data_IF_419426877621
#
_entry.id   IF_419426877621
#
_cell.length_a   1.000
_cell.length_b   1.000
_cell.length_c   1.000
_cell.angle_alpha   90.00
_cell.angle_beta   90.00
_cell.angle_gamma   90.00
#
_symmetry.space_group_name_H-M   'P 1'
#
loop_
_entity.id
_entity.type
_entity.pdbx_description
1 polymer ?
#
# COMPACT_ATOMS: atom_id res chain seq x y z
N UNK A 1 -19.42 -0.29 3.35
CA UNK A 1 -18.09 -1.67 3.27
C UNK A 1 -17.09 -0.39 3.95
N UNK A 2 -17.21 0.84 4.41
CA UNK A 2 -16.03 1.49 4.97
C UNK A 2 -16.11 1.11 6.99
N UNK A 3 -17.30 0.82 7.29
CA UNK A 3 -17.65 1.11 8.27
C UNK A 3 -16.99 -0.24 9.05
N UNK A 4 -17.53 -0.86 8.33
CA UNK A 4 -17.02 -2.63 8.28
C UNK A 4 -15.34 -2.78 8.37
N UNK A 5 -14.49 -2.13 7.57
CA UNK A 5 -13.61 -2.17 7.28
C UNK A 5 -12.67 -1.53 8.68
N UNK A 6 -13.33 -0.02 9.21
CA UNK A 6 -13.06 0.08 10.28
C UNK A 6 -13.10 -0.38 11.32
N UNK A 7 -14.65 -0.77 11.81
CA UNK A 7 -14.37 -1.66 12.54
C UNK A 7 -13.15 -2.93 12.86
N UNK A 8 -12.92 -3.58 11.72
CA UNK A 8 -12.23 -4.59 11.78
C UNK A 8 -10.28 -4.04 12.18
N UNK A 9 -10.42 -2.45 11.57
CA UNK A 9 -8.87 -2.35 11.76
C UNK A 9 -9.11 -1.73 13.41
N UNK A 10 -9.88 -1.00 14.05
CA UNK A 10 -10.06 -1.32 15.74
C UNK A 10 -9.94 -2.34 16.24
N UNK A 11 -10.35 -3.29 15.64
CA UNK A 11 -10.46 -4.64 16.65
C UNK A 11 -8.96 -5.37 16.30
N UNK A 12 -8.28 -5.31 15.31
CA UNK A 12 -7.30 -6.25 14.97
C UNK A 12 -5.56 -5.19 15.26
N UNK A 13 -5.98 -4.13 16.23
CA UNK A 13 -4.87 -3.07 16.53
C UNK A 13 -3.36 -4.15 16.82
N UNK A 14 -4.01 -5.78 17.21
CA UNK A 14 -2.76 -6.04 18.07
C UNK A 14 -1.95 -6.66 16.72
N UNK A 15 -2.37 -7.02 15.26
CA UNK A 15 -1.35 -7.34 14.23
C UNK A 15 -0.88 -5.85 13.48
N UNK A 16 -1.07 -4.70 14.43
CA UNK A 16 0.36 -3.77 14.34
C UNK A 16 0.04 -3.13 12.60
N UNK A 17 -0.99 -3.65 11.88
CA UNK A 17 -0.29 -3.28 10.34
C UNK A 17 -0.23 -1.51 9.95
N UNK A 18 -1.16 -0.82 10.83
CA UNK A 18 -0.81 0.82 10.69
C UNK A 18 -0.62 1.64 10.85
N UNK A 19 0.37 2.12 10.88
CA UNK A 19 1.16 3.40 11.82
C UNK A 19 0.01 4.52 11.76
N UNK A 20 -0.46 4.95 10.87
CA UNK A 20 -0.93 6.15 10.70
C UNK A 20 -2.39 6.00 9.55
N UNK A 21 -3.92 5.92 10.55
CA UNK A 21 -5.17 5.79 10.27
C UNK A 21 -6.03 7.09 9.55
N UNK A 22 -6.07 7.54 8.44
CA UNK A 22 -6.22 8.84 7.60
C UNK A 22 -8.32 8.49 7.81
N UNK A 23 -9.13 8.08 8.78
CA UNK A 23 -10.12 8.27 9.43
C UNK A 23 -11.29 9.22 8.16
N UNK A 24 -10.58 10.25 8.83
CA UNK A 24 -11.80 11.09 8.30
C UNK A 24 -11.64 11.46 6.89
N UNK A 25 -10.41 11.61 5.87
CA UNK A 25 -10.21 11.95 4.78
C UNK A 25 -10.89 10.70 3.95
N UNK A 26 -11.21 9.15 4.87
CA UNK A 26 -11.37 8.15 3.94
C UNK A 26 -13.16 8.32 3.80
N UNK A 27 -13.70 8.49 5.01
CA UNK A 27 -15.00 9.44 5.22
C UNK A 27 -14.94 10.07 3.63
N UNK A 28 -14.46 11.28 4.08
CA UNK A 28 -14.68 12.42 2.84
C UNK A 28 -14.63 12.13 1.08
N UNK A 29 -13.23 11.04 1.25
CA UNK A 29 -13.53 10.38 -0.38
C UNK A 29 -14.63 9.42 -0.19
N UNK A 30 -14.75 8.92 0.51
CA UNK A 30 -15.92 7.80 0.30
C UNK A 30 -17.70 8.53 -0.51
N UNK A 31 -17.77 9.95 0.85
CA UNK A 31 -19.18 10.38 0.60
C UNK A 31 -18.79 11.05 -0.98
N UNK A 32 -17.72 11.56 -1.32
CA UNK A 32 -17.90 12.12 -2.66
C UNK A 32 -17.74 11.38 -3.59
N UNK A 33 -17.40 9.63 -3.50
CA UNK A 33 -17.42 8.83 -4.15
C UNK A 33 -18.87 8.79 -4.25
N UNK A 34 -19.83 8.15 -3.29
CA UNK A 34 -21.24 8.46 -2.84
C UNK A 34 -22.21 8.95 -4.05
N UNK A 35 -21.95 10.06 -3.96
CA UNK A 35 -22.29 11.19 -4.86
C UNK A 35 -21.99 10.99 -6.20
N UNK A 36 -20.69 11.08 -6.56
CA UNK A 36 -20.49 10.36 -8.07
C UNK A 36 -21.21 9.45 -8.61
N UNK A 37 -21.48 7.99 -7.80
CA UNK A 37 -21.92 6.79 -7.98
C UNK A 37 -23.73 7.24 -8.60
N UNK A 38 -24.33 7.84 -7.58
CA UNK A 38 -25.87 8.90 -7.57
C UNK A 38 -26.34 9.44 -8.83
N UNK A 39 -25.07 10.36 -9.32
CA UNK A 39 -25.15 10.83 -10.19
C UNK A 39 -24.68 10.24 -12.02
N UNK A 40 -24.51 8.78 -11.61
CA UNK A 40 -23.69 8.22 -12.56
C UNK A 40 -22.04 8.81 -13.43
N UNK A 41 -21.56 9.09 -12.35
CA UNK A 41 -20.27 10.02 -12.78
C UNK A 41 -18.86 9.37 -12.27
N UNK A 42 -18.54 8.20 -12.76
CA UNK A 42 -17.25 7.00 -12.46
C UNK A 42 -16.16 7.72 -12.98
N UNK A 43 -15.03 7.65 -12.05
CA UNK A 43 -14.06 8.52 -12.57
C UNK A 43 -12.85 7.89 -12.57
N UNK A 44 -12.96 6.18 -12.42
CA UNK A 44 -11.83 5.30 -12.89
C UNK A 44 -12.06 3.79 -12.37
N UNK A 45 -11.04 3.10 -12.51
CA UNK A 45 -11.17 1.45 -11.92
C UNK A 45 -11.09 1.66 -10.17
N UNK A 46 -10.51 2.23 -9.90
CA UNK A 46 -10.87 2.07 -8.67
C UNK A 46 -11.70 3.28 -7.58
N UNK A 47 -12.53 3.52 -8.29
CA UNK A 47 -13.89 4.38 -7.51
C UNK A 47 -14.28 3.84 -6.75
N UNK A 48 -13.96 4.29 -5.19
CA UNK A 48 -14.47 4.06 -3.79
C UNK A 48 -13.51 2.84 -3.17
N UNK A 49 -12.73 2.60 -4.01
CA UNK A 49 -12.26 1.02 -3.49
C UNK A 49 -11.25 1.38 -2.32
N UNK A 50 -11.39 0.74 -1.35
CA UNK A 50 -10.58 1.09 0.17
C UNK A 50 -8.80 0.54 0.28
N UNK A 51 -8.50 1.33 0.08
CA UNK A 51 -6.76 1.12 -0.05
C UNK A 51 -6.09 1.25 0.69
N UNK A 52 -4.57 0.96 1.44
CA UNK A 52 -4.07 1.66 2.40
C UNK A 52 -2.58 1.01 2.07
N UNK A 53 -1.89 2.44 2.09
CA UNK A 53 -0.51 2.40 1.31
C UNK A 53 1.00 1.91 2.81
N UNK A 54 2.04 1.70 2.06
CA UNK A 54 3.09 1.54 2.92
C UNK A 54 3.51 2.92 3.07
N UNK A 55 4.05 2.95 4.41
CA UNK A 55 4.76 3.94 4.83
C UNK A 55 5.63 4.85 4.56
N UNK A 56 6.22 4.38 3.35
CA UNK A 56 7.38 4.86 2.21
C UNK A 56 6.49 5.85 0.92
N UNK A 57 5.30 6.00 0.93
CA UNK A 57 4.70 6.69 -0.02
C UNK A 57 4.40 8.05 0.45
N UNK A 58 5.12 8.77 0.23
CA UNK A 58 4.44 10.30 0.63
C UNK A 58 3.66 10.64 0.18
N UNK A 59 2.38 10.86 0.99
CA UNK A 59 1.28 11.28 0.65
C UNK A 59 1.09 12.87 1.33
N UNK A 60 0.13 13.51 0.47
CA UNK A 60 0.00 14.95 1.58
C UNK A 60 -0.96 15.18 2.50
N UNK A 61 -0.25 15.68 2.95
CA UNK A 61 -0.92 15.95 4.66
C UNK A 61 -0.80 14.93 5.53
N UNK A 62 -0.77 13.78 5.00
CA UNK A 62 -0.67 12.36 6.02
C UNK A 62 0.82 12.41 6.17
N UNK A 63 1.12 11.96 7.60
CA UNK A 63 1.91 11.29 8.43
C UNK A 63 3.24 10.28 7.07
N UNK A 64 4.11 10.35 6.83
CA UNK A 64 4.84 9.50 6.59
C UNK A 64 6.55 9.67 6.97
N UNK A 65 6.26 8.14 7.55
CA UNK A 65 7.33 8.21 8.85
C UNK A 65 8.17 7.13 8.44
N UNK A 66 8.50 6.16 7.13
CA UNK A 66 9.20 5.27 6.79
C UNK A 66 9.50 3.95 7.69
N UNK A 67 8.52 4.19 8.88
CA UNK A 67 8.24 3.45 9.95
C UNK A 67 9.90 3.94 10.85
N UNK A 68 9.93 4.94 10.73
CA UNK A 68 11.30 5.50 11.58
C UNK A 68 10.91 6.44 12.46
N UNK A 69 11.98 6.77 13.57
CA UNK A 69 11.45 7.98 14.46
C UNK A 69 12.00 9.05 14.01
N UNK A 70 13.27 8.91 13.07
CA UNK A 70 13.54 10.04 12.46
C UNK A 70 12.48 11.05 11.73
N UNK A 71 11.71 9.80 10.72
CA UNK A 71 10.92 10.91 10.12
C UNK A 71 9.30 10.94 10.78
N UNK A 72 9.54 10.53 12.04
CA UNK A 72 8.11 10.56 12.95
C UNK A 72 7.00 12.12 13.06
N UNK A 73 7.65 12.86 12.83
CA UNK A 73 6.91 13.90 12.42
C UNK A 73 6.68 14.89 11.05
N UNK A 74 6.99 13.62 9.93
CA UNK A 74 7.33 14.23 8.66
C UNK A 74 5.81 14.10 7.99
N UNK A 75 5.10 15.23 7.67
CA UNK A 75 3.75 15.16 6.91
C UNK A 75 4.09 16.12 5.43
N UNK A 76 4.27 15.31 4.34
CA UNK A 76 4.62 15.19 3.17
C UNK A 76 3.59 16.57 2.73
N UNK A 77 4.09 17.62 1.82
CA UNK A 77 3.27 18.73 1.18
C UNK A 77 3.22 18.41 0.01
N UNK A 78 3.45 17.42 -0.29
CA UNK A 78 3.56 17.14 -1.87
C UNK A 78 2.82 15.61 -1.72
N UNK A 79 2.24 15.22 -2.93
CA UNK A 79 1.99 13.63 -3.54
C UNK A 79 3.30 13.14 -4.08
N UNK A 80 3.32 11.86 -3.77
CA UNK A 80 3.70 10.65 -4.28
C UNK A 80 2.76 10.14 -6.02
N UNK A 81 3.76 9.95 -6.71
CA UNK A 81 2.81 9.47 -8.28
C UNK A 81 1.93 8.43 -7.56
N UNK A 82 2.60 7.37 -7.11
CA UNK A 82 1.81 5.92 -7.01
C UNK A 82 0.66 6.39 -6.58
N UNK A 83 0.58 7.08 -5.42
CA UNK A 83 -0.63 7.38 -4.47
C UNK A 83 -1.38 8.34 -5.51
N UNK A 84 -0.90 9.37 -6.35
CA UNK A 84 -1.57 10.30 -6.90
C UNK A 84 -2.62 9.56 -7.59
N UNK A 85 -1.96 8.40 -8.60
CA UNK A 85 -2.67 8.03 -9.42
C UNK A 85 -4.04 7.10 -8.83
N UNK A 86 -3.37 6.41 -7.64
CA UNK A 86 -4.90 5.76 -7.12
C UNK A 86 -5.57 7.00 -6.88
N UNK A 87 -5.76 7.83 -6.22
CA UNK A 87 -6.40 9.06 -5.73
C UNK A 87 -6.95 9.62 -7.22
N UNK A 88 -6.66 9.60 -8.04
CA UNK A 88 -7.09 9.98 -9.25
C UNK A 88 -8.57 8.86 -9.77
N UNK A 89 -8.22 7.61 -9.98
CA UNK A 89 -8.52 6.66 -10.20
C UNK A 89 -9.98 6.75 -9.06
N UNK A 90 -10.04 7.57 -7.78
CA UNK A 90 -10.99 7.68 -7.33
C UNK A 90 -10.91 6.54 -5.91
N UNK A 91 -9.64 6.46 -5.54
CA UNK A 91 -9.66 5.45 -4.36
C UNK A 91 -9.75 6.21 -3.16
N UNK A 92 -10.21 5.38 -1.73
CA UNK A 92 -10.29 5.85 -0.93
C UNK A 92 -9.06 5.23 0.45
N UNK A 93 -8.41 6.16 0.38
CA UNK A 93 -7.05 6.15 1.68
C UNK A 93 -7.65 5.66 2.38
N UNK A 94 -7.08 4.37 3.33
CA UNK A 94 -7.44 4.37 4.65
C UNK A 94 -6.24 4.55 5.61
N UNK A 95 -5.16 4.71 5.03
CA UNK A 95 -3.87 5.21 5.74
C UNK A 95 -2.74 4.95 5.26
N UNK A 96 -1.41 4.69 6.35
CA UNK A 96 -0.41 4.37 6.11
C UNK A 96 0.29 3.13 6.92
N UNK A 97 0.42 1.94 6.27
CA UNK A 97 0.49 0.43 6.34
C UNK A 97 2.21 0.35 6.89
N UNK A 98 2.38 -0.05 8.67
CA UNK A 98 3.78 -0.47 9.07
C UNK A 98 4.89 -1.38 8.13
N UNK A 99 6.04 -1.28 8.24
CA UNK A 99 7.13 -1.62 7.38
C UNK A 99 8.22 -2.16 8.24
N UNK A 100 9.45 -2.61 7.43
CA UNK A 100 10.43 -2.63 7.92
C UNK A 100 11.11 -1.10 7.70
N UNK A 101 11.87 -0.99 8.58
CA UNK A 101 12.11 1.05 8.63
C UNK A 101 13.19 1.39 7.93
N UNK A 102 12.66 2.14 6.93
CA UNK A 102 13.46 2.36 5.32
C UNK A 102 13.39 1.49 4.17
N UNK A 103 12.48 0.60 4.56
CA UNK A 103 12.43 -0.93 3.90
C UNK A 103 13.68 -1.94 3.67
N UNK A 104 14.56 -1.64 4.63
CA UNK A 104 15.27 -2.33 5.64
C UNK A 104 15.26 -3.32 6.24
N UNK A 105 14.66 -4.34 5.77
CA UNK A 105 14.98 -5.88 6.22
C UNK A 105 13.44 -6.70 5.60
N UNK A 106 13.05 -7.90 6.38
CA UNK A 106 12.66 -9.08 5.79
C UNK A 106 11.82 -10.12 6.46
N UNK A 107 11.13 -9.30 7.85
CA UNK A 107 10.33 -9.54 8.76
C UNK A 107 8.98 -8.48 9.10
N UNK A 108 9.19 -7.38 9.43
CA UNK A 108 8.61 -6.28 9.74
C UNK A 108 8.55 -6.26 11.24
N UNK A 109 9.86 -6.35 11.86
CA UNK A 109 10.54 -6.22 12.94
C UNK A 109 11.12 -4.93 13.51
N UNK A 110 11.46 -4.91 12.39
CA UNK A 110 12.59 -3.35 12.65
C UNK A 110 12.26 -2.17 12.52
N UNK A 111 10.89 -1.25 12.84
CA UNK A 111 9.94 -0.66 12.80
C UNK A 111 10.10 -0.02 14.55
N UNK A 112 10.23 1.15 14.14
CA UNK A 112 10.10 1.95 15.46
C UNK A 112 8.74 1.70 16.28
N UNK A 113 7.78 1.68 15.32
CA UNK A 113 6.84 1.11 15.91
C UNK A 113 6.41 -0.09 16.69
N UNK A 114 7.12 -0.74 16.00
CA UNK A 114 6.74 -2.16 16.80
C UNK A 114 6.46 -3.07 15.32
N UNK A 115 7.23 -4.80 15.90
CA UNK A 115 6.61 -5.48 14.71
C UNK A 115 5.44 -5.78 14.37
N UNK A 116 4.93 -6.26 13.14
CA UNK A 116 3.47 -6.46 12.42
C UNK A 116 3.39 -8.29 12.44
N UNK A 117 2.57 -8.49 13.05
CA UNK A 117 1.94 -9.96 12.93
C UNK A 117 1.62 -10.44 11.62
N UNK A 118 1.51 -11.66 11.57
CA UNK A 118 0.95 -12.15 10.46
C UNK A 118 -0.50 -13.09 11.21
N UNK A 119 -1.48 -12.43 9.91
CA UNK A 119 -2.59 -13.15 10.68
C UNK A 119 -3.03 -14.25 10.85
N UNK A 120 -2.15 -15.10 10.07
CA UNK A 120 -1.80 -16.79 10.04
C UNK A 120 -1.22 -17.19 10.69
N UNK A 121 -1.88 -18.52 11.75
CA UNK A 121 -0.97 -18.82 12.79
C UNK A 121 -0.71 -20.49 12.41
N UNK A 122 0.71 -20.87 13.45
CA UNK A 122 0.87 -22.08 13.36
C UNK A 122 -0.02 -23.36 13.50
N UNK A 123 -0.48 -24.22 13.18
CA UNK A 123 -1.08 -25.44 13.99
C UNK A 123 -1.17 -25.66 14.77
N UNK A 124 0.44 -25.74 15.01
CA UNK A 124 0.97 -26.51 16.01
C UNK A 124 1.96 -26.10 17.58
N UNK A 125 1.88 -24.20 17.04
CA UNK A 125 2.31 -24.24 18.00
C UNK A 125 1.15 -22.39 18.23
N UNK A 126 1.04 -21.84 19.59
CA UNK A 126 0.58 -20.45 19.69
C UNK A 126 1.58 -19.19 19.17
N UNK A 127 2.72 -20.00 18.54
CA UNK A 127 3.16 -18.77 18.12
C UNK A 127 2.86 -17.68 17.24
N UNK A 128 3.37 -15.87 17.42
CA UNK A 128 3.45 -15.25 16.35
C UNK A 128 4.01 -15.59 15.59
N UNK A 129 3.63 -15.41 13.92
CA UNK A 129 4.63 -15.69 12.83
C UNK A 129 4.83 -14.43 12.26
N UNK A 130 5.90 -13.87 11.79
CA UNK A 130 6.33 -12.77 11.21
C UNK A 130 5.37 -12.73 9.63
N UNK A 131 5.05 -11.76 9.09
CA UNK A 131 3.94 -11.44 7.68
C UNK A 131 5.27 -11.65 6.77
N UNK A 132 6.76 -11.43 6.75
CA UNK A 132 7.96 -11.23 5.97
C UNK A 132 7.81 -9.62 5.75
N UNK A 133 8.67 -8.72 5.09
CA UNK A 133 8.87 -7.33 4.59
C UNK A 133 10.08 -7.67 3.59
N UNK A 134 10.11 -6.08 3.44
CA UNK A 134 10.12 -4.78 4.08
C UNK A 134 8.31 -5.02 4.19
N UNK A 135 7.31 -4.98 3.81
CA UNK A 135 6.34 -4.31 3.41
C UNK A 135 5.10 -5.46 4.39
N UNK A 136 5.49 -5.84 5.05
CA UNK A 136 4.57 -7.03 6.61
C UNK A 136 3.65 -6.10 6.35
N UNK A 137 3.25 -4.81 7.28
CA UNK A 137 1.85 -4.57 6.99
C UNK A 137 1.19 -4.38 6.17
N UNK A 138 1.67 -4.06 5.03
CA UNK A 138 0.98 -3.80 3.93
C UNK A 138 0.33 -5.73 3.02
N UNK A 139 0.74 -6.47 3.36
CA UNK A 139 0.80 -7.74 3.37
C UNK A 139 -0.49 -8.58 4.34
N UNK A 140 -0.39 -7.99 5.61
CA UNK A 140 -0.81 -8.58 6.80
C UNK A 140 -2.17 -7.65 6.23
N UNK A 141 -2.30 -6.66 6.51
CA UNK A 141 -3.33 -5.78 6.26
C UNK A 141 -4.68 -6.14 5.21
N UNK A 142 -3.97 -6.73 4.01
CA UNK A 142 -4.98 -7.63 3.20
C UNK A 142 -5.02 -9.15 4.02
N UNK A 143 -4.09 -9.47 4.20
CA UNK A 143 -5.03 -11.00 4.75
C UNK A 143 -5.58 -10.97 5.54
N UNK A 144 -5.34 -9.78 6.66
CA UNK A 144 -6.83 -9.58 7.68
C UNK A 144 -7.84 -9.24 7.45
N UNK A 145 -8.21 -8.97 6.09
CA UNK A 145 -9.34 -7.91 5.57
C UNK A 145 -9.26 -6.84 6.04
N UNK A 146 -8.28 -5.69 6.05
CA UNK A 146 -8.00 -4.58 6.95
C UNK A 146 -8.74 -3.82 5.49
N UNK A 147 -7.74 -3.95 4.18
CA UNK A 147 -8.17 -2.94 3.22
C UNK A 147 -8.45 -4.34 1.82
N UNK A 148 -9.10 -4.17 0.90
CA UNK A 148 -9.32 -4.63 -0.36
C UNK A 148 -8.03 -4.86 -0.98
N UNK A 149 -7.08 -3.75 -1.10
CA UNK A 149 -5.97 -4.56 -1.36
C UNK A 149 -4.92 -3.19 -0.81
N UNK A 150 -3.60 -2.87 -1.21
CA UNK A 150 -2.66 -2.39 -0.35
C UNK A 150 -1.31 -2.19 -1.93
N UNK A 151 -0.51 -1.47 -1.88
CA UNK A 151 0.75 -0.57 -2.34
C UNK A 151 1.98 -0.90 -1.24
N UNK A 152 2.60 -1.81 -2.06
CA UNK A 152 4.02 -1.97 -0.74
C UNK A 152 5.05 -1.67 -2.32
N UNK A 153 6.59 -1.47 -1.90
CA UNK A 153 7.67 -1.94 -2.59
C UNK A 153 8.83 -2.72 -2.47
N UNK A 154 9.48 -2.71 -3.48
CA UNK A 154 9.98 -4.17 -3.87
C UNK A 154 11.53 -4.16 -4.02
N UNK A 155 12.75 -4.23 -3.65
CA UNK A 155 13.78 -4.06 -3.46
C UNK A 155 15.00 -5.42 -4.24
N UNK A 156 14.46 -6.17 -2.91
CA UNK A 156 15.23 -7.19 -3.03
C UNK A 156 13.86 -8.40 -2.68
N UNK A 157 12.62 -8.39 -2.67
CA UNK A 157 11.63 -9.40 -2.57
C UNK A 157 10.49 -8.82 -1.63
N UNK A 158 10.89 -7.00 -1.48
CA UNK A 158 10.20 -6.95 -0.43
C UNK A 158 7.96 -6.47 -0.53
N UNK A 159 7.78 -7.10 -1.53
CA UNK A 159 6.26 -7.24 -2.00
C UNK A 159 6.12 -8.44 -2.19
N UNK A 160 6.95 -9.53 -3.15
CA UNK A 160 7.10 -10.74 -3.12
C UNK A 160 7.00 -11.72 -2.24
N UNK A 161 7.44 -11.36 -1.24
CA UNK A 161 8.01 -12.41 -0.01
C UNK A 161 7.29 -11.92 1.24
N UNK A 162 6.60 -10.63 1.45
CA UNK A 162 5.28 -10.43 2.54
C UNK A 162 3.83 -11.36 1.87
N UNK A 163 4.36 -11.48 0.50
CA UNK A 163 2.52 -11.60 -0.38
C UNK A 163 2.60 -13.50 0.30
N UNK A 164 3.93 -14.23 -0.27
CA UNK A 164 4.05 -15.40 0.04
C UNK A 164 3.90 -15.69 1.35
N UNK A 165 4.34 -15.31 2.63
CA UNK A 165 4.08 -15.37 3.78
C UNK A 165 2.95 -15.45 4.84
N UNK A 166 2.00 -14.51 3.67
CA UNK A 166 0.59 -14.32 4.26
C UNK A 166 -0.55 -15.05 3.23
N UNK A 167 -0.16 -16.01 2.06
CA UNK A 167 -1.28 -16.64 1.20
C UNK A 167 -1.86 -15.20 0.22
N UNK A 168 -0.92 -14.08 -0.78
CA UNK A 168 -1.34 -12.90 -1.19
C UNK A 168 -0.79 -12.92 -2.54
N UNK A 169 -1.12 -12.47 -3.51
CA UNK A 169 -0.51 -12.27 -4.49
C UNK A 169 0.14 -10.78 -4.19
N UNK A 170 1.85 -10.99 -4.57
CA UNK A 170 2.20 -9.84 -4.61
C UNK A 170 3.14 -9.87 -6.24
N UNK A 171 2.80 -8.56 -6.64
CA UNK A 171 3.13 -8.38 -7.85
C UNK A 171 4.44 -7.18 -8.22
N UNK A 172 5.93 -7.64 -8.36
CA UNK A 172 6.63 -6.65 -8.45
C UNK A 172 7.23 -6.00 -10.19
N UNK A 173 6.37 -4.95 -10.40
CA UNK A 173 6.63 -4.44 -11.95
C UNK A 173 7.83 -4.54 -12.17
N UNK A 174 7.98 -4.59 -13.53
CA UNK A 174 9.48 -4.24 -14.43
C UNK A 174 10.08 -2.99 -13.97
N UNK A 175 11.52 -2.49 -13.59
CA UNK A 175 11.56 -1.69 -13.10
C UNK A 175 11.27 -0.12 -14.25
N UNK A 176 11.39 1.15 -13.83
CA UNK A 176 10.75 1.68 -14.39
C UNK A 176 9.27 1.87 -15.16
N UNK A 177 8.62 0.86 -15.08
CA UNK A 177 7.44 0.51 -15.15
C UNK A 177 5.80 1.76 -14.44
N UNK A 178 6.54 1.90 -13.22
CA UNK A 178 5.89 3.00 -11.98
C UNK A 178 6.92 3.94 -11.64
N UNK A 179 6.46 5.10 -11.29
CA UNK A 179 7.31 6.11 -11.20
C UNK A 179 7.44 5.75 -9.32
N UNK A 180 9.00 6.15 -9.32
CA UNK A 180 9.80 6.15 -7.83
C UNK A 180 9.12 7.63 -7.12
N UNK A 181 8.90 8.36 -8.23
CA UNK A 181 8.61 9.84 -6.78
C UNK A 181 7.78 10.02 -6.13
N UNK A 182 8.36 10.53 -4.86
CA UNK A 182 7.40 11.02 -3.95
C UNK A 182 7.91 9.39 -2.65
N UNK A 183 8.90 8.28 -3.28
CA UNK A 183 8.50 7.01 -2.85
C UNK A 183 10.08 7.26 -1.70
N UNK A 184 10.26 7.02 -0.39
CA UNK A 184 11.15 7.12 0.18
C UNK A 184 12.50 5.55 -0.34
N UNK A 185 13.49 6.23 -0.40
CA UNK A 185 14.55 4.98 -1.54
C UNK A 185 14.75 4.75 -0.03
N UNK A 186 15.22 3.11 -0.83
CA UNK A 186 15.98 2.22 0.04
C UNK A 186 17.68 1.72 -0.93
N UNK A 187 17.34 1.66 -2.27
CA UNK A 187 17.91 1.36 -3.00
C UNK A 187 17.68 1.63 -4.14
N UNK A 188 17.62 3.22 -4.77
CA UNK A 188 17.32 3.42 -5.92
C UNK A 188 17.43 3.07 -7.37
N UNK A 189 18.33 2.42 -7.67
CA UNK A 189 18.22 1.54 -8.67
C UNK A 189 17.88 0.58 -8.61
N UNK A 190 17.01 0.08 -8.12
CA UNK A 190 16.25 -1.68 -7.72
C UNK A 190 14.95 -1.29 -7.02
N UNK A 191 14.42 -0.26 -6.59
CA UNK A 191 13.08 0.11 -6.32
C UNK A 191 12.49 0.01 -7.21
N UNK A 192 11.11 -0.41 -6.67
CA UNK A 192 9.77 -0.67 -7.59
C UNK A 192 8.52 -0.57 -6.51
N UNK A 193 7.56 0.62 -6.91
CA UNK A 193 6.44 0.26 -6.20
C UNK A 193 4.94 -0.82 -6.58
N UNK A 194 4.60 -1.56 -5.99
CA UNK A 194 3.48 -2.42 -6.54
C UNK A 194 2.17 -3.19 -6.08
N UNK A 195 1.54 -3.39 -6.37
CA UNK A 195 0.75 -3.99 -5.78
C UNK A 195 0.67 -5.46 -4.95
N UNK A 196 -0.05 -5.29 -3.89
CA UNK A 196 -0.82 -6.82 -2.89
C UNK A 196 -2.17 -6.75 -2.90
N UNK A 197 -2.17 -7.72 -3.30
CA UNK A 197 -3.56 -7.96 -2.78
C UNK A 197 -4.18 -9.53 -2.60
N UNK A 198 -5.23 -10.04 -2.91
CA UNK A 198 -6.23 -11.58 -3.15
C UNK A 198 -5.63 -12.62 -4.29
N UNK A 199 -6.10 -11.38 -5.39
CA UNK A 199 -6.50 -12.19 -6.78
C UNK A 199 -5.40 -11.62 -7.53
N UNK A 200 -4.64 -11.92 -8.74
CA UNK A 200 -3.95 -11.69 -10.11
C UNK A 200 -4.92 -10.87 -10.58
N UNK A 201 -6.08 -10.84 -10.26
CA UNK A 201 -7.35 -9.93 -11.22
C UNK A 201 -6.69 -8.24 -11.03
N UNK A 202 -6.99 -8.03 -9.73
CA UNK A 202 -6.83 -7.35 -8.58
C UNK A 202 -5.34 -6.28 -8.30
N UNK A 203 -4.12 -7.32 -8.70
CA UNK A 203 -3.29 -7.17 -8.68
C UNK A 203 -2.68 -6.58 -10.40
N UNK A 204 -3.33 -6.94 -11.31
CA UNK A 204 -3.35 -6.49 -12.62
C UNK A 204 -4.36 -4.82 -12.78
N UNK A 205 -5.40 -4.96 -11.65
CA UNK A 205 -6.36 -3.84 -12.08
C UNK A 205 -5.45 -2.69 -11.45
N UNK A 206 -4.55 -2.77 -10.00
CA UNK A 206 -3.71 -1.88 -9.49
C UNK A 206 -2.39 -1.09 -10.06
N UNK A 207 -1.42 -2.53 -10.87
CA UNK A 207 -0.56 -2.26 -11.52
C UNK A 207 -1.41 -0.89 -12.64
N UNK A 208 -2.34 -1.37 -13.34
CA UNK A 208 -2.95 -0.65 -14.37
C UNK A 208 -3.08 0.84 -13.95
N UNK A 209 -3.25 0.64 -12.60
CA UNK A 209 -3.62 2.31 -12.32
C UNK A 209 -2.49 3.17 -11.67
N UNK A 210 -1.33 2.22 -11.26
CA UNK A 210 -0.45 3.00 -10.89
C UNK A 210 0.89 3.10 -11.84
N UNK A 211 0.61 2.27 -13.06
CA UNK A 211 1.71 2.48 -13.99
C UNK A 211 1.44 3.71 -15.24
N UNK A 212 2.45 3.95 -15.45
CA UNK A 212 3.02 5.05 -16.70
C UNK A 212 4.08 5.80 -16.54
N UNK A 213 4.12 6.60 -17.46
CA UNK A 213 5.57 7.87 -17.81
C UNK A 213 5.18 8.83 -17.03
N UNK A 214 6.30 9.11 -15.98
CA UNK A 214 6.32 10.50 -15.16
C UNK A 214 7.94 11.13 -15.35
N UNK A 215 7.78 12.52 -15.64
CA UNK A 215 8.68 13.48 -15.96
C UNK A 215 9.44 13.37 -14.89
N UNK A 216 8.88 13.16 -13.52
CA UNK A 216 9.74 13.54 -11.94
C UNK A 216 10.56 12.19 -11.95
N UNK A 217 10.58 11.25 -12.29
CA UNK A 217 11.39 9.74 -12.41
C UNK A 217 11.99 9.92 -13.61
N UNK A 218 12.91 10.06 -13.47
CA UNK A 218 14.58 10.41 -15.13
C UNK A 218 14.53 8.71 -15.23
N UNK A 219 14.27 7.56 -14.73
CA UNK A 219 14.14 6.32 -15.31
C UNK A 219 12.66 5.86 -15.32
N UNK A 220 11.55 6.45 -15.40
CA UNK A 220 10.46 6.30 -15.59
C UNK A 220 10.28 5.83 -17.37
N UNK A 221 9.56 4.67 -17.55
CA UNK A 221 9.67 4.27 -18.39
C UNK A 221 8.77 5.10 -20.23
N UNK A 222 9.22 5.40 -21.40
CA UNK A 222 8.27 5.89 -22.14
C UNK A 222 7.27 4.57 -22.76
N UNK A 223 7.15 3.78 -22.60
CA UNK A 223 6.38 2.78 -23.11
C UNK A 223 5.17 3.26 -22.49
N UNK A 224 4.02 3.03 -23.37
CA UNK A 224 2.77 3.40 -23.28
C UNK A 224 2.14 2.67 -22.27
N UNK A 225 1.50 2.77 -21.27
CA UNK A 225 0.44 2.10 -20.44
C UNK A 225 -0.22 0.39 -21.39
N UNK A 226 0.21 -0.30 -21.40
CA UNK A 226 -0.65 -1.92 -21.13
C UNK A 226 -1.77 -1.70 -20.86
N UNK A 227 -2.90 -2.21 -21.29
CA UNK A 227 -4.06 -3.18 -20.38
C UNK A 227 -3.98 -4.46 -19.45
N UNK A 228 -3.58 -3.70 -18.14
CA UNK A 228 -3.47 -5.51 -18.31
C UNK A 228 -4.70 -5.68 -17.38
N UNK A 229 -5.79 -5.22 -17.33
CA UNK A 229 -6.82 -6.23 -17.33
C UNK A 229 -8.18 -6.10 -18.45
N UNK A 230 -8.57 -6.88 -18.83
CA UNK A 230 -9.28 -7.01 -20.02
C UNK A 230 -10.67 -8.00 -19.61
#
# INVERSE_FOLDING_TARGET
SEMCIRDRIKNSKKLNCFITISEEAAFDAAKKTDARISENKKIGLLDGVPLAYKDLFCTDNILTTASSKILSNFTPTYESTVTANCNNQGAVVLGKLNCDEFAMGSTNKTSFYGPVINPWKSSDKDDELVPGGSSGGSAAAVAADLCVASLGTDTGGSIRQPASFTGLVGLKPTYGRVSRWGTVAFASSLDQAGPISKTVEDAAILLEAISGHDNKDSTSSLKANEQFYA
#
